data_IF_596194971303
#
_entry.id   IF_596194971303
#
_cell.length_a   1.000
_cell.length_b   1.000
_cell.length_c   1.000
_cell.angle_alpha   90.00
_cell.angle_beta   90.00
_cell.angle_gamma   90.00
#
_symmetry.space_group_name_H-M   'P 1'
#
loop_
_entity.id
_entity.type
_entity.pdbx_description
1 polymer ?
#
# COMPACT_ATOMS: atom_id res chain seq x y z
N UNK A 1 10.07 20.52 20.00
CA UNK A 1 10.21 19.67 19.48
C UNK A 1 9.24 19.26 18.36
N UNK A 2 9.27 18.87 17.05
CA UNK A 2 8.54 19.39 15.90
C UNK A 2 7.46 18.09 16.10
N UNK A 3 6.93 17.55 17.06
CA UNK A 3 5.95 16.51 17.51
C UNK A 3 5.36 15.68 16.41
N UNK A 4 4.98 16.37 15.33
CA UNK A 4 4.12 16.51 13.84
C UNK A 4 4.70 15.15 13.46
N UNK A 5 5.63 14.42 13.64
CA UNK A 5 5.87 13.33 13.04
C UNK A 5 5.32 11.74 14.57
N UNK A 6 5.15 12.45 15.49
CA UNK A 6 4.35 11.58 16.25
C UNK A 6 2.94 11.71 16.56
N UNK A 7 2.16 11.89 16.03
CA UNK A 7 0.83 12.40 15.79
C UNK A 7 0.20 11.08 15.43
N UNK A 8 -1.08 10.42 15.86
CA UNK A 8 -1.50 9.21 16.07
C UNK A 8 -2.19 9.01 14.18
N UNK A 9 -2.26 10.10 13.76
CA UNK A 9 -2.56 10.28 12.19
C UNK A 9 -1.62 9.80 11.00
N UNK A 10 -0.48 10.22 11.87
CA UNK A 10 0.76 9.83 10.57
C UNK A 10 0.83 8.53 10.74
N UNK A 11 0.89 8.05 11.72
CA UNK A 11 0.99 6.90 12.07
C UNK A 11 -0.28 5.80 10.77
N UNK A 12 -1.28 6.45 11.01
CA UNK A 12 -2.39 5.45 10.27
C UNK A 12 -2.39 5.68 9.04
N UNK A 13 -1.66 6.74 8.69
CA UNK A 13 -1.47 6.98 7.32
C UNK A 13 -0.12 6.11 6.49
N UNK A 14 1.10 6.10 7.62
CA UNK A 14 2.21 5.29 7.59
C UNK A 14 1.50 4.02 7.45
N UNK A 15 0.89 3.45 8.06
CA UNK A 15 0.10 2.18 7.74
C UNK A 15 -0.67 2.09 6.76
N UNK A 16 -1.13 2.78 6.35
CA UNK A 16 -2.53 2.79 5.12
C UNK A 16 -1.64 2.50 3.71
N UNK A 17 -0.32 3.22 3.70
CA UNK A 17 0.50 3.48 2.61
C UNK A 17 1.20 1.94 2.63
N UNK A 18 1.97 1.92 3.30
CA UNK A 18 2.53 0.37 3.57
C UNK A 18 2.01 -0.54 3.17
N UNK A 19 0.35 -0.96 3.49
CA UNK A 19 -0.46 -1.96 3.21
C UNK A 19 -1.03 -1.57 2.06
N UNK A 20 -1.44 -0.62 1.19
CA UNK A 20 -1.26 -0.92 -0.05
C UNK A 20 -0.14 -0.86 -1.20
N UNK A 21 0.29 -0.66 -0.80
CA UNK A 21 2.04 -0.93 -1.40
C UNK A 21 2.37 -2.28 -1.45
N UNK A 22 2.12 -3.04 -0.15
CA UNK A 22 2.12 -4.14 0.13
C UNK A 22 1.17 -5.43 -0.56
N UNK A 23 0.20 -4.93 -0.58
CA UNK A 23 -1.00 -5.65 -0.93
C UNK A 23 -1.17 -5.10 -2.49
N UNK A 24 -0.63 -4.44 -2.78
CA UNK A 24 -1.73 -4.24 -4.29
C UNK A 24 -0.60 -4.10 -5.27
N UNK A 25 0.69 -3.39 -5.10
CA UNK A 25 1.89 -3.33 -5.73
C UNK A 25 3.10 -3.96 -5.78
N UNK A 26 3.56 -4.72 -4.47
CA UNK A 26 4.83 -5.37 -4.26
C UNK A 26 4.49 -6.72 -4.73
N UNK A 27 5.29 -7.17 -5.76
CA UNK A 27 5.15 -8.62 -6.04
C UNK A 27 6.06 -9.34 -4.95
N UNK A 28 5.00 -11.24 -4.24
CA UNK A 28 5.59 -11.38 -3.49
C UNK A 28 6.13 -12.71 -3.82
N UNK A 29 7.42 -12.79 -3.25
CA UNK A 29 8.92 -13.87 -3.82
C UNK A 29 8.65 -14.99 -4.37
N UNK A 30 7.43 -15.53 -3.29
CA UNK A 30 6.67 -16.84 -3.66
C UNK A 30 6.15 -16.83 -4.64
N UNK A 31 4.82 -16.48 -4.41
CA UNK A 31 3.70 -16.29 -5.23
C UNK A 31 3.95 -15.77 -6.43
N UNK A 32 4.91 -14.71 -6.63
CA UNK A 32 5.27 -14.47 -7.85
C UNK A 32 4.24 -13.44 -8.42
N UNK A 33 2.94 -12.79 -7.89
CA UNK A 33 2.18 -12.14 -7.89
C UNK A 33 1.72 -11.23 -6.59
N UNK A 34 1.07 -10.36 -6.71
CA UNK A 34 0.88 -9.55 -5.33
C UNK A 34 -0.35 -10.13 -4.97
N UNK A 35 -0.74 -10.12 -3.11
CA UNK A 35 -0.98 -10.90 -2.11
C UNK A 35 -2.79 -10.57 -2.66
N UNK A 36 -2.85 -9.10 -3.33
CA UNK A 36 -4.23 -8.63 -4.01
C UNK A 36 -4.92 -10.06 -4.68
N UNK A 37 -3.54 -10.38 -5.73
CA UNK A 37 -3.98 -11.12 -7.01
C UNK A 37 -4.57 -12.39 -6.49
N UNK A 38 -3.59 -12.97 -5.85
CA UNK A 38 -3.95 -14.47 -4.95
C UNK A 38 -4.66 -14.44 -4.19
N UNK A 39 -5.48 -13.50 -3.75
CA UNK A 39 -6.61 -13.17 -2.92
C UNK A 39 -7.77 -13.17 -4.02
N UNK A 40 -7.55 -13.26 -5.25
CA UNK A 40 -8.58 -12.92 -6.32
C UNK A 40 -9.08 -11.81 -5.89
N UNK A 41 -8.63 -10.29 -5.05
CA UNK A 41 -8.72 -9.17 -4.89
C UNK A 41 -9.21 -8.30 -6.22
N UNK A 42 -8.27 -8.39 -6.95
CA UNK A 42 -7.51 -7.38 -7.98
C UNK A 42 -7.25 -8.81 -9.58
N UNK A 43 -7.38 -8.47 -10.55
CA UNK A 43 -6.67 -9.48 -11.76
C UNK A 43 -5.29 -8.34 -12.27
N UNK A 44 -4.83 -7.07 -11.85
CA UNK A 44 -4.65 -6.24 -12.38
C UNK A 44 -3.35 -6.09 -11.43
N UNK A 45 -2.17 -5.58 -11.76
CA UNK A 45 -1.11 -5.40 -10.69
C UNK A 45 -0.93 -3.61 -10.63
N UNK A 46 -0.94 -3.10 -9.56
CA UNK A 46 -0.88 -1.65 -9.23
C UNK A 46 0.51 -1.23 -9.37
N UNK A 47 1.00 0.26 -9.53
CA UNK A 47 1.54 1.06 -9.39
C UNK A 47 1.41 1.87 -8.59
N UNK A 48 2.61 2.35 -7.92
CA UNK A 48 3.01 3.94 -6.72
C UNK A 48 1.69 4.93 -7.38
N UNK A 49 1.63 5.62 -8.81
CA UNK A 49 0.82 6.56 -9.64
C UNK A 49 -0.90 5.83 -9.05
N UNK A 50 -0.95 5.03 -9.16
CA UNK A 50 -2.21 4.40 -8.91
C UNK A 50 -2.78 4.82 -7.48
N UNK A 51 -1.98 4.08 -6.42
CA UNK A 51 -1.90 4.35 -4.98
C UNK A 51 -2.57 6.16 -4.84
N UNK A 52 -1.32 6.73 -5.48
CA UNK A 52 -1.33 8.12 -4.97
C UNK A 52 -2.48 8.72 -5.54
N UNK A 53 -2.83 8.33 -6.97
CA UNK A 53 -4.38 8.81 -7.45
C UNK A 53 -5.68 8.52 -6.66
N UNK A 54 -5.36 7.60 -5.53
CA UNK A 54 -6.52 7.51 -4.52
C UNK A 54 -6.74 8.83 -3.59
N UNK A 55 -5.82 9.64 -3.35
CA UNK A 55 -5.93 10.37 -2.48
C UNK A 55 -6.14 11.73 -3.47
N UNK A 56 -6.17 11.76 -4.71
CA UNK A 56 -6.56 13.18 -4.93
C UNK A 56 -5.59 13.72 -5.96
#
# INVERSE_FOLDING_TARGET
>A
ANGFSKKVENLVYAISLHFMYYNFARIHRTLKVTPAMEAKVTDRLWDVKDIVKLIG
#
